data_IF_236443657406
#
_entry.id   IF_236443657406
#
_cell.length_a   1.000
_cell.length_b   1.000
_cell.length_c   1.000
_cell.angle_alpha   90.00
_cell.angle_beta   90.00
_cell.angle_gamma   90.00
#
_symmetry.space_group_name_H-M   'P 1'
#
loop_
_entity.id
_entity.type
_entity.pdbx_description
1 polymer ?
#
# COMPACT_ATOMS: atom_id res chain seq x y z
N UNK A 1 1.23 -6.24 -6.15
CA UNK A 1 0.48 -5.70 -5.05
C UNK A 1 -0.47 -5.09 -5.46
N UNK A 2 -1.51 -5.02 -4.76
CA UNK A 2 -2.86 -3.81 -4.76
C UNK A 2 -2.72 -3.67 -3.25
N UNK A 3 -2.80 -1.77 -3.68
CA UNK A 3 -2.67 -1.01 -2.58
C UNK A 3 -3.77 -1.45 -1.53
N UNK A 4 -4.66 -2.42 -1.44
CA UNK A 4 -5.85 -2.79 -0.67
C UNK A 4 -5.25 -3.86 -0.27
N UNK A 5 -4.53 -4.52 -0.85
CA UNK A 5 -3.92 -5.86 -0.10
C UNK A 5 -2.94 -5.70 0.17
N UNK A 6 -2.02 -4.43 -0.03
CA UNK A 6 -1.35 -4.07 1.21
C UNK A 6 -0.92 -3.85 2.40
N UNK A 7 -2.39 -3.01 2.64
CA UNK A 7 -3.00 -2.61 4.08
C UNK A 7 -3.12 -3.58 4.74
N UNK A 8 -4.02 -4.75 3.95
CA UNK A 8 -4.16 -5.59 4.82
C UNK A 8 -2.69 -6.74 5.55
N UNK A 9 -1.80 -6.68 4.48
CA UNK A 9 -1.27 -7.29 4.64
C UNK A 9 -0.06 -6.17 6.52
N UNK A 10 0.33 -5.34 5.75
CA UNK A 10 1.19 -4.18 6.86
C UNK A 10 0.38 -4.03 7.76
N UNK A 11 -1.19 -3.77 7.93
CA UNK A 11 -2.04 -3.85 9.02
C UNK A 11 -2.37 -4.95 10.28
N UNK A 12 -1.74 -5.85 9.44
CA UNK A 12 -1.37 -7.39 10.57
C UNK A 12 0.04 -7.75 10.82
N UNK A 13 0.88 -6.63 10.71
CA UNK A 13 2.26 -6.45 11.53
C UNK A 13 3.05 -7.47 9.96
N UNK A 14 2.85 -7.46 9.10
CA UNK A 14 3.39 -8.04 7.74
C UNK A 14 4.54 -7.09 7.02
N UNK A 15 5.38 -7.39 6.47
CA UNK A 15 6.22 -6.64 6.18
C UNK A 15 5.83 -6.89 4.20
N UNK A 16 6.09 -5.53 3.50
CA UNK A 16 6.12 -5.82 2.24
C UNK A 16 7.72 -6.12 1.38
N UNK A 17 7.62 -6.87 0.70
CA UNK A 17 9.41 -6.72 -0.20
C UNK A 17 9.26 -5.31 -0.36
N UNK A 18 10.28 -5.22 -1.10
CA UNK A 18 10.81 -4.19 -2.18
C UNK A 18 9.76 -4.35 -3.05
N UNK A 19 9.94 -5.12 -4.18
CA UNK A 19 9.08 -5.28 -5.19
C UNK A 19 7.74 -5.13 -5.16
N UNK A 20 6.81 -5.18 -3.97
CA UNK A 20 5.94 -5.47 -3.49
C UNK A 20 5.50 -4.07 -3.37
N UNK A 21 6.81 -3.55 -2.08
CA UNK A 21 6.26 -1.70 -1.72
C UNK A 21 6.45 -0.87 -3.31
N UNK A 22 7.21 -0.94 -3.59
CA UNK A 22 7.32 -0.33 -5.63
C UNK A 22 5.99 -0.87 -6.07
N UNK A 23 5.17 -1.81 -6.57
CA UNK A 23 4.30 -2.00 -7.04
C UNK A 23 3.07 -1.03 -6.68
N UNK A 24 2.63 -0.94 -4.68
CA UNK A 24 2.17 0.29 -4.08
C UNK A 24 2.37 1.69 -4.48
N UNK A 25 3.59 2.19 -4.89
CA UNK A 25 3.74 3.15 -5.32
C UNK A 25 3.45 3.31 -6.50
N UNK A 26 3.70 2.81 -7.14
CA UNK A 26 3.11 3.16 -8.50
C UNK A 26 1.82 3.14 -8.85
N UNK A 27 0.63 2.68 -7.97
CA UNK A 27 -0.21 2.35 -8.35
C UNK A 27 -0.77 4.05 -7.70
N UNK A 28 -0.51 4.77 -6.23
CA UNK A 28 -0.32 5.68 -5.77
C UNK A 28 0.03 7.05 -6.85
N UNK A 29 1.56 7.29 -7.40
CA UNK A 29 1.71 8.15 -7.94
C UNK A 29 1.05 8.09 -9.70
N UNK A 30 0.51 6.81 -10.09
CA UNK A 30 -1.26 6.82 -10.84
C UNK A 30 -1.93 7.13 -11.24
N UNK A 31 -2.08 7.80 -9.61
CA UNK A 31 -3.85 8.40 -9.12
C UNK A 31 -5.13 7.21 -8.99
N UNK A 32 -4.25 5.45 -9.45
CA UNK A 32 -5.24 4.99 -9.24
C UNK A 32 -5.34 4.26 -7.70
N UNK A 33 -4.68 4.88 -6.43
CA UNK A 33 -5.14 4.89 -5.16
C UNK A 33 -5.93 6.11 -4.61
N UNK A 34 -7.23 6.25 -3.98
CA UNK A 34 -8.08 6.96 -3.20
C UNK A 34 -7.18 7.75 -2.19
N UNK A 35 -7.45 8.81 -1.62
CA UNK A 35 -6.81 9.51 -0.56
C UNK A 35 -7.31 8.69 0.78
N UNK A 36 -8.33 7.94 1.00
CA UNK A 36 -8.56 6.90 1.85
C UNK A 36 -7.57 5.72 1.91
N UNK A 37 -7.19 5.32 0.87
CA UNK A 37 -6.28 4.14 0.86
C UNK A 37 -5.23 4.93 0.97
N UNK A 38 -4.44 6.00 0.57
CA UNK A 38 -3.08 6.34 0.97
C UNK A 38 -3.15 6.12 2.24
N UNK A 39 -4.09 7.32 3.08
CA UNK A 39 -3.97 7.42 4.55
C UNK A 39 -3.87 5.71 4.95
N UNK A 40 -4.89 5.19 4.62
CA UNK A 40 -4.86 3.61 5.84
C UNK A 40 -2.99 3.09 5.46
N UNK A 41 -2.68 3.10 3.98
CA UNK A 41 -1.46 2.66 4.21
C UNK A 41 -0.99 3.26 4.69
N UNK A 42 -0.39 4.80 4.82
CA UNK A 42 0.73 5.64 5.35
C UNK A 42 0.50 5.49 7.11
N UNK A 43 -1.08 5.24 7.97
CA UNK A 43 -1.16 4.15 8.88
C UNK A 43 -0.50 3.43 9.43
N UNK A 44 -0.63 2.28 8.76
CA UNK A 44 0.17 1.02 8.77
C UNK A 44 1.34 0.61 8.77
N UNK A 45 1.85 1.07 8.20
CA UNK A 45 3.82 1.21 7.66
C UNK A 45 3.92 1.39 9.26
#
# INVERSE_FOLDING_TARGET
>A
MDIQRAIEVTSRFGHLQAEEAEAVMHQIMNGDATEAQIGAYLMAL
#
